data_IF_870733951552
#
_entry.id   IF_870733951552
#
_cell.length_a   1.000
_cell.length_b   1.000
_cell.length_c   1.000
_cell.angle_alpha   90.00
_cell.angle_beta   90.00
_cell.angle_gamma   90.00
#
_symmetry.space_group_name_H-M   'P 1'
#
loop_
_entity.id
_entity.type
_entity.pdbx_description
1 polymer ?
#
# COMPACT_ATOMS: atom_id res chain seq x y z
N UNK A 1 -24.64 -0.34 8.77
CA UNK A 1 -24.58 0.78 7.48
C UNK A 1 -22.66 0.39 7.34
N UNK A 2 -22.24 0.96 6.79
CA UNK A 2 -20.75 0.79 6.10
C UNK A 2 -20.07 1.64 6.36
N UNK A 3 -18.57 1.88 6.72
CA UNK A 3 -18.01 2.92 7.24
C UNK A 3 -17.99 4.31 6.04
N UNK A 4 -18.61 4.24 4.64
CA UNK A 4 -18.58 5.44 4.10
C UNK A 4 -16.93 4.53 3.13
N UNK A 5 -16.37 3.34 3.21
CA UNK A 5 -15.49 2.91 2.21
C UNK A 5 -15.69 2.05 1.23
N UNK A 6 -15.36 2.40 0.33
CA UNK A 6 -15.55 1.12 -1.04
C UNK A 6 -13.83 0.89 -1.48
N UNK A 7 -13.78 -0.52 -0.99
CA UNK A 7 -12.80 -1.17 -0.97
C UNK A 7 -11.76 -0.27 0.12
N UNK A 8 -11.01 0.00 0.05
CA UNK A 8 -9.75 0.57 1.10
C UNK A 8 -9.34 2.20 0.70
N UNK A 9 -8.43 2.76 1.64
CA UNK A 9 -8.48 3.93 1.51
C UNK A 9 -7.90 4.99 -0.05
N UNK A 10 -6.48 3.84 -0.34
CA UNK A 10 -5.76 4.18 -1.13
C UNK A 10 -6.88 3.57 -2.40
N UNK A 11 -8.27 2.95 -2.63
CA UNK A 11 -9.10 2.86 -3.67
C UNK A 11 -10.26 4.07 -3.58
N UNK A 12 -10.43 4.49 -2.55
CA UNK A 12 -11.22 5.77 -2.53
C UNK A 12 -11.64 6.81 -3.86
N UNK A 13 -10.08 7.45 -3.63
CA UNK A 13 -10.02 8.64 -4.79
C UNK A 13 -10.72 8.17 -6.30
N UNK A 14 -10.19 6.81 -6.83
CA UNK A 14 -11.21 6.63 -8.06
C UNK A 14 -12.26 6.18 -7.53
N UNK A 15 -13.07 5.33 -6.79
CA UNK A 15 -14.24 5.34 -6.75
C UNK A 15 -15.07 6.68 -6.61
N UNK A 16 -14.56 7.37 -5.85
CA UNK A 16 -15.06 8.74 -5.39
C UNK A 16 -15.52 9.18 -7.18
N UNK A 17 -14.73 9.21 -7.86
CA UNK A 17 -14.51 10.17 -9.64
C UNK A 17 -15.63 8.82 -10.44
N UNK A 18 -15.32 7.38 -9.91
CA UNK A 18 -16.05 6.63 -10.82
C UNK A 18 -18.22 6.55 -10.22
N UNK A 19 -18.48 7.06 -9.01
CA UNK A 19 -19.75 7.18 -8.89
C UNK A 19 -19.61 8.64 -8.86
N UNK A 20 -19.09 9.40 -9.15
CA UNK A 20 -19.57 10.90 -9.29
C UNK A 20 -19.93 11.23 -11.21
N UNK A 21 -19.52 10.07 -11.29
CA UNK A 21 -19.16 9.82 -13.22
C UNK A 21 -20.94 9.00 -13.93
N UNK A 22 -20.95 8.03 -12.61
CA UNK A 22 -22.33 7.05 -13.21
C UNK A 22 -23.33 7.32 -12.58
N UNK A 23 -23.85 8.14 -12.00
CA UNK A 23 -24.93 8.28 -11.24
C UNK A 23 -26.00 7.94 -11.36
N UNK A 24 -26.28 7.38 -12.69
CA UNK A 24 -27.63 7.07 -13.23
C UNK A 24 -27.35 5.64 -13.16
N UNK A 25 -26.60 4.46 -12.82
CA UNK A 25 -26.44 3.46 -12.79
C UNK A 25 -26.80 2.93 -11.61
N UNK A 26 -26.59 3.29 -10.18
CA UNK A 26 -26.63 2.57 -8.82
C UNK A 26 -28.06 3.24 -8.06
N UNK A 27 -29.12 3.52 -8.71
CA UNK A 27 -30.61 3.55 -8.35
C UNK A 27 -30.92 2.40 -8.15
N UNK A 28 -31.78 2.08 -7.46
CA UNK A 28 -32.46 3.02 -6.43
C UNK A 28 -31.62 3.12 -5.24
N UNK A 29 -30.18 2.29 -5.09
CA UNK A 29 -29.04 2.04 -3.75
C UNK A 29 -28.71 3.53 -3.65
N UNK A 30 -29.15 4.36 -2.78
CA UNK A 30 -28.07 5.70 -2.66
C UNK A 30 -27.26 5.71 -2.19
N UNK A 31 -26.08 5.95 -2.66
CA UNK A 31 -24.73 6.43 -2.20
C UNK A 31 -24.37 7.55 -1.44
N UNK A 32 -24.42 7.57 -0.04
CA UNK A 32 -23.58 8.78 0.59
C UNK A 32 -22.38 9.01 0.60
N UNK A 33 -22.46 10.33 -0.78
CA UNK A 33 -20.92 11.24 -0.82
C UNK A 33 -20.52 11.44 0.17
N UNK A 34 -21.39 12.21 0.97
CA UNK A 34 -20.82 13.13 2.28
C UNK A 34 -19.98 12.24 3.31
N UNK A 35 -20.22 10.67 2.75
CA UNK A 35 -19.20 9.88 3.99
C UNK A 35 -18.68 9.52 3.75
N UNK A 36 -18.04 9.45 2.26
CA UNK A 36 -17.40 9.42 1.55
C UNK A 36 -16.28 9.85 1.58
N UNK A 37 -16.46 11.32 1.30
CA UNK A 37 -15.59 12.14 1.08
C UNK A 37 -15.04 12.87 2.75
N UNK A 38 -15.74 12.54 3.52
CA UNK A 38 -15.16 12.50 5.10
C UNK A 38 -14.12 11.77 5.44
N UNK A 39 -13.94 10.43 4.83
CA UNK A 39 -13.54 9.55 5.21
C UNK A 39 -11.80 9.67 4.40
N UNK A 40 -11.99 10.06 3.03
CA UNK A 40 -10.71 10.26 2.24
C UNK A 40 -10.33 12.22 2.97
N UNK A 41 -10.94 12.84 3.24
CA UNK A 41 -10.47 14.10 3.74
C UNK A 41 -10.02 13.88 4.78
N UNK A 42 -9.89 13.35 5.93
CA UNK A 42 -9.38 13.29 7.22
C UNK A 42 -8.19 12.44 7.50
N UNK A 43 -8.01 11.21 6.54
CA UNK A 43 -6.72 10.72 6.24
C UNK A 43 -5.73 11.50 6.05
N UNK A 44 -4.42 11.31 6.58
CA UNK A 44 -3.22 11.40 6.49
C UNK A 44 -2.11 10.66 5.44
N UNK A 45 -2.12 11.34 4.26
CA UNK A 45 -1.57 10.57 3.09
C UNK A 45 0.13 10.99 2.65
N UNK A 46 0.58 9.83 2.99
CA UNK A 46 2.47 10.14 3.36
C UNK A 46 2.73 9.80 1.90
N UNK A 47 1.98 9.12 0.94
CA UNK A 47 2.43 8.61 -0.26
C UNK A 47 2.10 9.54 -1.35
N UNK A 48 2.64 10.22 -2.19
CA UNK A 48 2.89 10.74 -3.18
C UNK A 48 1.53 10.63 -4.74
N UNK A 49 1.76 8.71 -4.26
CA UNK A 49 0.96 8.48 -5.26
C UNK A 49 -0.56 8.48 -5.23
N UNK A 50 -0.43 8.05 -3.65
CA UNK A 50 -1.84 7.96 -2.93
C UNK A 50 -2.78 9.18 -3.16
N UNK A 51 -1.63 10.74 -2.30
CA UNK A 51 -2.04 11.94 -2.93
C UNK A 51 -2.33 11.88 -4.33
N UNK A 52 -1.94 11.61 -5.52
CA UNK A 52 -2.26 12.11 -6.59
C UNK A 52 -3.42 11.75 -7.25
N UNK A 53 -3.78 9.99 -6.72
CA UNK A 53 -5.26 9.65 -7.33
C UNK A 53 -6.43 9.91 -6.09
N UNK A 54 -6.37 10.76 -5.30
CA UNK A 54 -7.43 11.59 -3.93
C UNK A 54 -7.67 12.96 -4.58
N UNK A 55 -6.49 13.47 -4.75
CA UNK A 55 -6.51 14.61 -5.35
C UNK A 55 -7.87 15.51 -6.07
N UNK A 56 -8.15 14.68 -7.46
CA UNK A 56 -9.04 14.87 -8.17
C UNK A 56 -10.26 15.24 -7.39
N UNK A 57 -10.60 14.16 -6.67
CA UNK A 57 -12.16 14.02 -6.68
C UNK A 57 -12.46 15.29 -5.23
N UNK A 58 -10.82 15.33 -4.71
CA UNK A 58 -10.60 16.65 -2.88
C UNK A 58 -11.38 17.93 -3.78
N UNK A 59 -10.93 17.95 -5.38
CA UNK A 59 -10.88 19.37 -6.16
C UNK A 59 -12.33 19.23 -6.61
N UNK A 60 -13.44 18.15 -6.29
CA UNK A 60 -14.01 18.28 -7.41
C UNK A 60 -14.17 18.29 -8.72
N UNK A 61 -13.25 17.20 -9.55
CA UNK A 61 -12.27 17.30 -10.78
C UNK A 61 -12.55 15.77 -11.07
N UNK A 62 -12.69 14.98 -11.93
CA UNK A 62 -13.03 13.63 -12.21
C UNK A 62 -11.00 13.64 -13.40
N UNK A 63 -10.81 12.47 -13.62
CA UNK A 63 -9.88 12.39 -14.55
C UNK A 63 -10.00 12.81 -16.07
N UNK A 64 -11.82 12.83 -15.97
CA UNK A 64 -12.16 13.24 -17.59
C UNK A 64 -12.62 15.22 -18.15
N UNK A 65 -11.65 15.55 -16.92
CA UNK A 65 -11.49 16.96 -16.64
C UNK A 65 -9.92 17.45 -16.65
N UNK A 66 -9.06 16.55 -17.11
CA UNK A 66 -8.04 16.47 -17.25
C UNK A 66 -7.16 18.37 -17.84
N UNK A 67 -6.94 18.84 -17.69
CA UNK A 67 -6.47 20.23 -18.37
C UNK A 67 -5.67 21.27 -17.49
N UNK A 68 -4.55 20.85 -17.39
CA UNK A 68 -3.87 21.90 -16.34
C UNK A 68 -2.72 21.05 -14.99
N UNK A 69 -2.06 21.15 -14.68
CA UNK A 69 -1.26 20.68 -13.52
C UNK A 69 -0.52 21.90 -12.83
N UNK A 70 -1.08 22.07 -11.07
CA UNK A 70 -0.36 22.39 -10.26
C UNK A 70 0.99 21.42 -9.80
N UNK A 71 1.82 22.09 -9.16
CA UNK A 71 3.05 21.63 -8.64
C UNK A 71 2.82 21.70 -6.90
N UNK A 72 3.37 20.96 -6.12
CA UNK A 72 3.41 20.11 -5.01
C UNK A 72 4.70 20.33 -4.24
N UNK A 73 4.84 21.03 -3.39
CA UNK A 73 6.16 21.10 -1.93
C UNK A 73 6.71 19.51 -1.32
N UNK A 74 7.54 19.66 -0.96
CA UNK A 74 8.24 18.09 0.12
C UNK A 74 7.90 18.72 1.50
N UNK A 75 8.21 18.04 2.53
CA UNK A 75 8.21 18.18 3.84
C UNK A 75 9.34 17.33 4.81
N UNK A 76 9.93 17.88 5.73
CA UNK A 76 11.10 17.11 6.37
C UNK A 76 10.67 15.82 7.26
N UNK A 77 11.65 14.89 7.84
CA UNK A 77 12.03 13.94 8.44
C UNK A 77 11.66 14.09 9.91
N UNK A 78 11.37 13.45 10.95
CA UNK A 78 11.12 13.59 12.15
C UNK A 78 12.65 12.63 13.22
N UNK A 79 12.54 12.67 14.26
CA UNK A 79 14.06 12.10 15.04
C UNK A 79 13.39 10.99 15.07
N UNK A 80 15.41 9.97 15.80
CA UNK A 80 14.66 8.49 16.51
C UNK A 80 13.67 8.66 17.66
N UNK A 81 13.02 7.34 17.55
CA UNK A 81 12.38 6.68 18.89
C UNK A 81 12.92 5.18 19.35
N UNK A 82 12.68 5.20 20.62
CA UNK A 82 12.82 3.11 20.54
C UNK A 82 12.83 2.19 20.18
N UNK A 83 13.85 1.26 20.14
CA UNK A 83 13.85 0.13 19.60
C UNK A 83 12.56 -0.67 19.42
N UNK A 84 11.89 -1.30 18.18
CA UNK A 84 10.89 -2.01 18.62
C UNK A 84 11.22 -4.10 17.95
N UNK A 85 10.63 -4.76 18.68
CA UNK A 85 11.17 -6.02 18.00
C UNK A 85 10.00 -6.65 16.97
N UNK A 86 10.18 -7.33 16.21
CA UNK A 86 9.35 -7.44 14.69
C UNK A 86 9.39 -9.42 14.73
N UNK A 87 8.63 -10.25 14.78
CA UNK A 87 8.50 -11.37 14.28
C UNK A 87 8.31 -11.23 12.87
N UNK A 88 9.20 -11.61 12.11
CA UNK A 88 8.66 -11.65 10.41
C UNK A 88 9.26 -12.77 9.69
N UNK A 89 8.15 -13.84 8.74
CA UNK A 89 8.11 -14.90 8.45
C UNK A 89 8.21 -14.56 6.73
N UNK A 90 8.74 -15.64 6.27
CA UNK A 90 8.56 -15.59 4.86
C UNK A 90 7.79 -17.37 4.78
N UNK A 91 7.11 -17.46 3.89
CA UNK A 91 5.96 -18.57 3.74
C UNK A 91 5.84 -18.63 1.88
N UNK A 92 6.20 -19.66 1.57
CA UNK A 92 5.97 -20.57 0.02
C UNK A 92 5.00 -21.44 0.72
N UNK A 93 4.14 -21.62 -0.24
CA UNK A 93 3.05 -22.79 -0.21
C UNK A 93 2.40 -23.50 -1.54
N UNK A 94 3.27 -22.73 -2.69
CA UNK A 94 2.73 -22.84 -4.10
C UNK A 94 3.52 -24.35 -4.50
N UNK A 95 4.99 -24.26 -4.29
CA UNK A 95 5.78 -25.14 -4.85
C UNK A 95 7.00 -25.11 -4.30
N UNK A 96 7.60 -26.32 -3.77
CA UNK A 96 8.66 -26.43 -2.89
C UNK A 96 8.92 -25.50 -1.97
N UNK A 97 7.98 -26.32 -0.77
CA UNK A 97 7.15 -25.62 0.51
C UNK A 97 8.79 -25.44 1.18
N UNK A 98 8.48 -24.04 1.62
CA UNK A 98 9.53 -23.54 2.81
C UNK A 98 8.66 -22.37 3.28
N UNK A 99 9.12 -22.61 5.05
CA UNK A 99 8.61 -21.44 6.06
C UNK A 99 9.76 -21.43 7.31
N UNK A 100 10.58 -19.74 6.33
CA UNK A 100 11.67 -19.72 7.78
C UNK A 100 11.05 -18.03 8.77
N UNK A 101 11.27 -18.27 9.85
CA UNK A 101 11.17 -17.21 10.77
C UNK A 101 12.46 -16.58 11.26
N UNK A 102 12.32 -15.19 11.89
CA UNK A 102 12.88 -14.46 12.48
C UNK A 102 12.85 -13.38 13.55
N UNK A 103 13.59 -13.17 14.43
CA UNK A 103 12.52 -11.78 15.46
C UNK A 103 13.70 -11.11 14.49
N UNK A 104 13.33 -9.63 14.27
CA UNK A 104 13.91 -8.44 14.10
C UNK A 104 13.88 -7.38 14.69
N UNK A 105 15.30 -6.70 15.42
CA UNK A 105 14.94 -5.46 16.19
C UNK A 105 15.33 -4.01 15.50
N UNK A 106 14.11 -2.65 15.36
CA UNK A 106 14.27 -2.04 14.69
C UNK A 106 13.84 -0.77 15.25
N UNK A 107 14.52 0.52 14.87
CA UNK A 107 14.12 1.72 15.14
C UNK A 107 12.44 1.70 15.74
N UNK A 108 11.54 2.49 16.43
CA UNK A 108 10.39 2.45 16.06
C UNK A 108 9.92 3.26 15.11
N UNK A 109 8.91 3.18 14.42
CA UNK A 109 8.46 3.61 12.91
C UNK A 109 9.31 3.33 11.48
N UNK A 110 9.81 2.42 11.78
CA UNK A 110 10.90 1.50 10.97
C UNK A 110 9.63 0.83 9.72
N UNK A 111 10.09 1.04 8.34
CA UNK A 111 9.41 0.24 7.52
C UNK A 111 9.41 -1.10 7.40
N UNK A 112 8.57 -2.20 6.94
CA UNK A 112 8.44 -3.44 6.40
C UNK A 112 10.03 -3.81 5.70
N UNK A 113 10.40 -2.53 4.73
CA UNK A 113 11.48 -2.85 4.16
C UNK A 113 12.61 -2.72 4.74
N UNK A 114 12.65 -2.02 6.26
CA UNK A 114 13.85 -2.00 6.74
C UNK A 114 13.60 -3.11 7.52
N UNK A 115 12.68 -3.68 8.21
CA UNK A 115 12.96 -5.20 8.47
C UNK A 115 13.27 -6.36 7.79
N UNK A 116 13.23 -6.44 6.27
CA UNK A 116 13.77 -7.11 5.30
C UNK A 116 15.28 -6.92 5.42
N UNK A 117 15.76 -5.85 5.35
CA UNK A 117 16.98 -5.49 5.02
C UNK A 117 17.37 -5.31 6.40
N UNK A 118 17.25 -5.56 7.61
CA UNK A 118 17.67 -6.18 8.81
C UNK A 118 17.95 -7.53 8.45
N UNK A 119 16.60 -8.42 8.62
CA UNK A 119 16.53 -9.59 8.34
C UNK A 119 17.30 -10.21 7.32
N UNK A 120 17.75 -9.88 6.15
CA UNK A 120 18.99 -10.13 4.66
C UNK A 120 20.38 -9.63 5.53
N UNK A 121 20.54 -8.93 6.21
CA UNK A 121 21.89 -8.05 6.69
C UNK A 121 22.29 -9.47 8.21
N UNK A 122 21.15 -10.34 8.44
CA UNK A 122 21.61 -11.63 9.89
C UNK A 122 21.47 -12.92 8.73
N UNK A 123 20.98 -12.99 8.14
CA UNK A 123 20.87 -14.26 7.94
C UNK A 123 20.93 -14.06 5.74
N UNK A 124 21.33 -13.82 5.25
CA UNK A 124 21.93 -13.19 4.10
C UNK A 124 20.74 -14.34 2.69
N UNK A 125 21.95 -15.91 3.11
CA UNK A 125 21.34 -16.71 2.58
C UNK A 125 19.71 -17.28 2.47
N UNK A 126 19.17 -16.59 3.81
CA UNK A 126 17.25 -17.32 4.00
C UNK A 126 16.63 -15.85 3.23
N UNK A 127 16.94 -14.73 3.84
CA UNK A 127 16.08 -13.72 4.28
C UNK A 127 16.48 -12.39 2.20
N UNK A 128 17.49 -13.41 1.83
CA UNK A 128 17.88 -12.09 0.21
C UNK A 128 16.28 -11.89 -0.49
N UNK A 129 16.58 -11.16 -1.00
CA UNK A 129 15.36 -10.55 -1.60
C UNK A 129 15.97 -9.51 -2.68
N UNK A 130 14.64 -9.29 -3.90
CA UNK A 130 15.39 -8.34 -4.88
C UNK A 130 13.51 -7.49 -5.01
N UNK A 131 14.22 -5.82 -5.29
CA UNK A 131 13.13 -4.83 -5.94
C UNK A 131 13.19 -4.50 -6.85
N UNK A 132 11.96 -3.80 -7.62
CA UNK A 132 12.06 -3.41 -8.79
C UNK A 132 11.01 -1.47 -8.07
N UNK A 133 11.70 -0.51 -8.68
CA UNK A 133 11.79 0.82 -8.42
C UNK A 133 9.82 0.94 -9.12
N UNK A 134 9.04 0.95 -8.35
CA UNK A 134 7.76 1.64 -9.13
C UNK A 134 7.13 3.23 -8.61
N UNK A 135 6.40 3.89 -9.50
CA UNK A 135 5.42 4.98 -9.21
C UNK A 135 4.84 4.82 -8.00
N UNK A 136 4.84 3.58 -7.04
CA UNK A 136 4.25 3.50 -5.67
C UNK A 136 5.10 2.42 -5.10
N UNK A 137 6.29 2.99 -4.81
CA UNK A 137 7.81 2.36 -4.41
C UNK A 137 8.50 1.29 -4.99
N UNK A 138 9.11 1.03 -3.75
CA UNK A 138 9.85 -0.16 -4.25
C UNK A 138 8.84 -1.35 -3.89
N UNK A 139 9.18 -2.47 -5.03
CA UNK A 139 8.23 -3.51 -5.10
C UNK A 139 9.04 -4.81 -5.13
N UNK A 140 8.88 -5.62 -4.45
CA UNK A 140 9.14 -6.69 -3.92
C UNK A 140 9.42 -7.77 -5.14
N UNK A 141 10.23 -8.45 -5.75
CA UNK A 141 9.76 -8.89 -6.45
C UNK A 141 10.29 -10.78 -6.85
N UNK A 142 11.48 -11.23 -5.92
CA UNK A 142 11.71 -12.04 -5.43
C UNK A 142 12.33 -12.27 -4.04
N UNK A 143 12.09 -13.74 -3.21
CA UNK A 143 12.50 -13.58 -2.03
C UNK A 143 13.12 -14.92 -1.88
N UNK A 144 13.89 -15.29 -1.34
CA UNK A 144 14.89 -16.61 -0.73
C UNK A 144 15.10 -17.22 -2.36
N UNK A 145 15.40 -16.64 -3.51
CA UNK A 145 15.87 -17.35 -4.58
C UNK A 145 14.56 -17.15 -5.74
N UNK A 146 13.66 -17.02 -4.68
CA UNK A 146 11.92 -17.66 -5.56
C UNK A 146 11.61 -16.08 -5.87
N UNK A 147 11.22 -16.00 -7.31
CA UNK A 147 10.29 -15.08 -8.17
C UNK A 147 9.39 -15.31 -8.44
N UNK A 148 8.34 -13.61 -8.28
CA UNK A 148 6.96 -13.47 -8.88
C UNK A 148 6.90 -14.13 -10.01
N UNK A 149 5.55 -14.09 -10.88
CA UNK A 149 5.96 -14.66 -12.47
C UNK A 149 4.29 -14.39 -13.21
N UNK A 150 4.83 -13.15 -13.96
CA UNK A 150 3.71 -12.63 -14.26
C UNK A 150 2.62 -13.56 -15.37
N UNK A 151 2.54 -14.18 -16.03
CA UNK A 151 2.19 -15.86 -16.95
C UNK A 151 1.28 -16.64 -15.91
N UNK A 152 2.32 -17.10 -14.67
CA UNK A 152 1.48 -17.70 -13.45
C UNK A 152 0.81 -17.10 -12.88
N UNK A 153 0.58 -15.84 -13.02
CA UNK A 153 -0.25 -15.25 -11.72
C UNK A 153 0.53 -15.04 -10.42
N UNK A 154 1.83 -14.97 -10.76
CA UNK A 154 2.40 -15.37 -9.14
C UNK A 154 3.36 -14.37 -8.44
N UNK A 155 2.87 -13.82 -7.46
CA UNK A 155 4.09 -12.41 -6.76
C UNK A 155 3.89 -13.02 -4.85
N UNK A 156 4.67 -11.62 -4.46
CA UNK A 156 4.72 -12.14 -3.04
C UNK A 156 3.66 -10.98 -2.44
N UNK A 157 2.61 -11.58 -1.47
CA UNK A 157 1.84 -10.92 -0.51
C UNK A 157 2.61 -10.81 0.47
N UNK A 158 2.10 -9.39 1.55
CA UNK A 158 2.54 -9.05 2.59
C UNK A 158 1.01 -8.72 3.91
N UNK A 159 1.65 -9.65 4.62
CA UNK A 159 0.70 -9.43 6.38
C UNK A 159 1.15 -9.15 7.08
N UNK A 160 0.35 -8.46 7.63
CA UNK A 160 0.41 -8.36 9.16
C UNK A 160 -0.34 -9.20 10.25
N UNK A 161 0.43 -10.27 10.22
CA UNK A 161 -0.71 -11.45 10.80
C UNK A 161 -1.25 -12.21 10.22
N UNK A 162 -2.57 -11.82 9.91
CA UNK A 162 -3.54 -12.58 8.86
C UNK A 162 -3.70 -11.48 8.30
N UNK A 163 -3.77 -10.32 8.23
CA UNK A 163 -4.21 -9.23 7.34
C UNK A 163 -3.42 -8.76 6.29
N UNK A 164 -3.91 -8.73 4.77
CA UNK A 164 -3.15 -8.57 3.44
C UNK A 164 -2.75 -6.77 4.09
N UNK A 165 -1.30 -6.26 3.86
CA UNK A 165 -0.99 -5.00 3.89
C UNK A 165 -1.64 -4.56 2.79
N UNK A 166 -2.05 -3.20 3.48
CA UNK A 166 -2.38 -1.94 2.17
C UNK A 166 -1.69 -1.07 1.56
N UNK A 167 -0.26 -1.10 2.21
CA UNK A 167 0.75 -0.28 1.62
C UNK A 167 2.33 -0.95 1.64
N UNK A 168 2.88 -1.09 1.17
CA UNK A 168 4.27 -1.37 0.67
C UNK A 168 5.62 -1.10 1.63
#
# INVERSE_FOLDING_TARGET
EGNGTIGNIYSMGLALQALETSSEFYAPRKWDRAQAFSVVYNHDYQQPMAMAQVLPPLVGKSYLNAGGVPQVPTLPLSPPTAPITVQFSITNTLKNYFHYSTSVCVPQKSTLLQVMKKARREKPDIFCFKTKQTNLGPFVTSIHGLAGNETARTYWQFFSCWSPLQEG
#
